data_IF_694278626327
#
_entry.id   IF_694278626327
#
_cell.length_a   1.000
_cell.length_b   1.000
_cell.length_c   1.000
_cell.angle_alpha   90.00
_cell.angle_beta   90.00
_cell.angle_gamma   90.00
#
_symmetry.space_group_name_H-M   'P 1'
#
loop_
_entity.id
_entity.type
_entity.pdbx_description
1 polymer ?
#
# COMPACT_ATOMS: atom_id res chain seq x y z
N UNK A 1 7.90 -24.42 -2.99
CA UNK A 1 5.80 -24.66 -3.00
C UNK A 1 4.77 -24.79 -1.98
N UNK A 2 5.84 -24.83 -0.49
CA UNK A 2 4.31 -24.65 0.47
C UNK A 2 4.01 -22.47 0.48
N UNK A 3 4.79 -21.62 0.16
CA UNK A 3 4.44 -20.54 -0.03
C UNK A 3 3.16 -20.02 -0.84
N UNK A 4 3.34 -20.85 -2.13
CA UNK A 4 2.28 -20.65 -3.24
C UNK A 4 0.75 -21.08 -2.82
N UNK A 5 1.07 -22.25 -2.23
CA UNK A 5 -0.41 -22.41 -1.78
C UNK A 5 -1.00 -21.81 -0.94
N UNK A 6 -0.19 -21.15 0.24
CA UNK A 6 -1.39 -20.22 1.21
C UNK A 6 -1.33 -18.85 0.86
N UNK A 7 -1.20 -18.55 -0.60
CA UNK A 7 -1.24 -16.91 -0.77
C UNK A 7 -2.81 -16.75 -1.13
N UNK A 8 -3.40 -15.68 -0.79
CA UNK A 8 -4.60 -15.10 -1.26
C UNK A 8 -4.68 -14.56 -2.70
N UNK A 9 -5.51 -15.31 -3.39
CA UNK A 9 -5.79 -15.04 -4.51
C UNK A 9 -6.71 -14.04 -5.28
N UNK A 10 -6.83 -13.35 -6.02
CA UNK A 10 -8.16 -12.02 -6.55
C UNK A 10 -8.87 -13.10 -7.12
N UNK A 11 -10.21 -12.31 -6.44
CA UNK A 11 -11.25 -12.87 -6.77
C UNK A 11 -11.71 -12.53 -8.72
N UNK A 12 -12.10 -13.34 -9.37
CA UNK A 12 -12.26 -13.17 -11.01
C UNK A 12 -12.71 -12.01 -11.39
N UNK A 13 -13.45 -11.17 -10.33
CA UNK A 13 -13.80 -9.90 -10.78
C UNK A 13 -12.10 -8.94 -10.45
N UNK A 14 -11.79 -9.21 -9.55
CA UNK A 14 -10.38 -8.53 -9.37
C UNK A 14 -9.11 -8.68 -10.35
N UNK A 15 -9.40 -9.85 -10.81
CA UNK A 15 -8.17 -10.54 -11.85
C UNK A 15 -8.74 -9.44 -13.13
N UNK A 16 -10.24 -9.81 -13.29
CA UNK A 16 -10.39 -8.71 -14.53
C UNK A 16 -10.04 -7.54 -14.95
N UNK A 17 -10.24 -6.98 -13.70
CA UNK A 17 -9.73 -5.36 -13.92
C UNK A 17 -8.12 -5.43 -13.61
N UNK A 18 -7.41 -6.34 -12.85
CA UNK A 18 -6.03 -6.15 -13.02
C UNK A 18 -5.18 -6.43 -14.50
N UNK A 19 -6.33 -6.90 -15.37
CA UNK A 19 -5.51 -7.58 -16.26
C UNK A 19 -5.86 -6.09 -17.39
N UNK A 20 -6.78 -5.35 -16.73
CA UNK A 20 -6.28 -3.85 -17.64
C UNK A 20 -5.78 -2.72 -17.26
N UNK A 21 -4.56 -2.91 -15.91
CA UNK A 21 -4.11 -2.07 -15.12
C UNK A 21 -2.56 -2.09 -16.04
N UNK A 22 -1.92 -1.08 -16.28
CA UNK A 22 -0.80 -1.29 -16.58
C UNK A 22 0.26 -1.92 -15.86
N UNK A 23 1.16 -2.48 -16.61
CA UNK A 23 2.27 -3.31 -15.87
C UNK A 23 3.41 -2.80 -15.87
N UNK A 24 3.89 -2.26 -14.50
CA UNK A 24 5.38 -2.18 -14.08
C UNK A 24 6.22 -3.53 -13.79
N UNK A 25 7.71 -3.51 -13.38
CA UNK A 25 8.28 -4.60 -13.41
C UNK A 25 7.77 -4.85 -11.69
N UNK A 26 7.28 -3.74 -10.88
CA UNK A 26 7.34 -4.07 -9.20
C UNK A 26 6.29 -3.49 -9.02
N UNK A 27 5.01 -2.98 -10.16
CA UNK A 27 3.44 -2.86 -9.65
C UNK A 27 2.87 -3.16 -10.80
N UNK A 28 1.44 -3.31 -10.52
CA UNK A 28 0.30 -2.84 -11.20
C UNK A 28 -0.13 -1.75 -10.90
N UNK A 29 -0.58 -0.65 -11.80
CA UNK A 29 -0.56 0.53 -12.50
C UNK A 29 -2.15 1.17 -12.58
N UNK A 30 -3.38 1.73 -12.02
CA UNK A 30 -4.54 2.20 -12.16
C UNK A 30 -4.27 3.72 -12.30
N UNK A 31 -3.97 3.92 -13.89
CA UNK A 31 -3.64 5.56 -13.97
C UNK A 31 -5.11 6.36 -13.72
N UNK A 32 -4.72 7.89 -12.72
CA UNK A 32 -5.72 8.56 -12.28
C UNK A 32 -5.57 10.10 -13.28
N UNK A 33 -5.78 11.26 -12.70
CA UNK A 33 -5.28 12.76 -12.67
C UNK A 33 -3.87 12.67 -12.31
N UNK A 34 -2.82 12.99 -13.46
CA UNK A 34 -1.20 13.41 -13.35
C UNK A 34 -1.07 14.52 -12.02
N UNK A 35 -1.83 15.35 -12.06
CA UNK A 35 -1.93 16.60 -11.33
C UNK A 35 -2.26 16.54 -9.60
N UNK A 36 -2.94 15.07 -9.35
CA UNK A 36 -2.87 14.83 -8.28
C UNK A 36 -2.22 13.75 -7.76
N UNK A 37 -1.71 14.22 -6.24
CA UNK A 37 -1.12 12.77 -5.74
C UNK A 37 -1.05 11.55 -6.11
N UNK A 38 -0.06 10.70 -6.44
CA UNK A 38 -0.54 9.54 -6.51
C UNK A 38 -0.52 8.52 -5.38
N UNK A 39 -0.99 6.94 -4.93
CA UNK A 39 -1.23 6.56 -3.93
C UNK A 39 -0.53 5.66 -4.37
N UNK A 40 1.02 4.95 -3.38
CA UNK A 40 1.27 3.42 -3.33
C UNK A 40 0.99 2.71 -2.52
N UNK A 41 0.45 1.82 -2.95
CA UNK A 41 -0.29 0.85 -1.92
C UNK A 41 0.44 -0.73 -1.89
N UNK A 42 0.67 -1.14 -0.95
CA UNK A 42 1.33 -2.14 0.22
C UNK A 42 -0.03 -3.24 0.59
N UNK A 43 0.63 -4.50 -0.33
CA UNK A 43 -0.48 -5.39 -0.09
C UNK A 43 -0.11 -6.19 1.29
N UNK A 44 -1.01 -6.82 1.50
CA UNK A 44 -1.08 -8.06 3.17
C UNK A 44 -0.56 -9.12 2.74
N UNK A 45 0.16 -9.49 3.86
CA UNK A 45 0.93 -10.51 3.86
C UNK A 45 0.36 -11.65 3.18
N UNK A 46 1.02 -12.36 2.35
CA UNK A 46 0.44 -13.74 1.40
C UNK A 46 -0.70 -13.10 0.72
N UNK A 47 -1.15 -11.52 0.74
CA UNK A 47 -1.97 -11.48 -0.31
C UNK A 47 -1.68 -11.13 -1.67
N UNK A 48 -1.96 -11.89 -2.85
CA UNK A 48 -1.72 -11.02 -4.36
C UNK A 48 -1.81 -9.69 -4.72
N UNK A 49 -1.24 -8.96 -5.23
CA UNK A 49 -1.06 -7.30 -4.82
C UNK A 49 -2.53 -6.68 -6.44
N UNK A 50 -2.83 -7.86 -7.22
CA UNK A 50 -3.94 -8.10 -7.84
C UNK A 50 -5.56 -8.33 -7.36
N UNK A 51 -5.20 -8.41 -5.97
CA UNK A 51 -6.58 -8.41 -5.27
C UNK A 51 -7.18 -7.54 -4.81
N UNK A 52 -6.41 -6.42 -4.72
CA UNK A 52 -6.86 -4.73 -4.41
C UNK A 52 -7.70 -4.56 -5.70
N UNK A 53 -7.28 -4.59 -6.81
CA UNK A 53 -7.29 -4.29 -8.05
C UNK A 53 -8.84 -3.27 -8.50
N UNK A 54 -9.98 -4.12 -7.59
CA UNK A 54 -11.23 -3.40 -7.44
C UNK A 54 -11.41 -2.16 -6.72
N UNK A 55 -10.33 -1.99 -5.99
CA UNK A 55 -9.92 -0.82 -4.85
C UNK A 55 -9.36 0.19 -5.40
N UNK A 56 -8.21 -0.38 -6.46
CA UNK A 56 -7.11 0.69 -6.87
C UNK A 56 -8.10 1.28 -8.16
N UNK A 57 -9.10 0.57 -9.10
CA UNK A 57 -9.40 1.14 -9.77
C UNK A 57 -10.33 2.47 -9.45
N UNK A 58 -11.45 2.19 -8.31
CA UNK A 58 -12.29 3.13 -8.08
C UNK A 58 -11.52 4.50 -7.36
N UNK A 59 -10.27 4.11 -6.63
CA UNK A 59 -9.29 5.50 -6.53
C UNK A 59 -8.91 6.11 -7.55
N UNK A 60 -8.84 5.33 -8.40
CA UNK A 60 -7.96 5.96 -9.88
C UNK A 60 -9.10 6.76 -10.49
N UNK A 61 -10.38 6.31 -10.94
CA UNK A 61 -11.49 6.94 -11.16
C UNK A 61 -12.07 8.14 -10.19
N UNK A 62 -11.19 8.22 -9.11
CA UNK A 62 -11.93 9.16 -8.36
C UNK A 62 -10.30 10.75 -8.46
N UNK A 63 -9.31 10.13 -9.10
CA UNK A 63 -8.34 10.96 -9.67
C UNK A 63 -7.07 10.73 -9.38
N UNK A 64 -7.09 9.65 -8.35
CA UNK A 64 -6.04 9.36 -8.11
C UNK A 64 -4.86 8.32 -8.68
N UNK A 65 -4.06 8.15 -9.21
CA UNK A 65 -3.00 7.13 -9.60
C UNK A 65 -2.65 6.46 -8.66
N UNK A 66 -3.24 5.13 -8.79
CA UNK A 66 -2.62 3.58 -7.89
C UNK A 66 -2.03 3.15 -7.83
N UNK A 67 -0.49 2.84 -7.54
CA UNK A 67 0.30 1.92 -7.89
C UNK A 67 0.33 0.44 -6.87
N UNK A 68 -0.20 -0.28 -6.99
CA UNK A 68 -0.43 -1.57 -6.11
C UNK A 68 1.25 -2.60 -6.49
N UNK A 69 1.92 -1.91 -5.36
CA UNK A 69 3.17 -2.67 -5.20
C UNK A 69 3.15 -4.25 -5.11
N UNK A 70 4.38 -4.55 -5.97
CA UNK A 70 4.33 -6.18 -6.41
C UNK A 70 5.60 -6.48 -5.25
N UNK A 71 5.58 -7.27 -4.61
CA UNK A 71 6.34 -7.98 -3.70
C UNK A 71 7.11 -9.53 -3.76
N UNK A 72 7.83 -9.93 -4.79
CA UNK A 72 8.23 -10.99 -4.21
C UNK A 72 8.45 -11.81 -3.38
N UNK A 73 7.14 -13.01 -3.05
CA UNK A 73 6.96 -13.67 -2.08
C UNK A 73 8.28 -14.27 -0.95
N UNK A 74 8.98 -13.37 -0.53
CA UNK A 74 10.13 -14.05 0.58
C UNK A 74 9.65 -13.26 1.82
N UNK A 75 8.85 -13.52 2.89
CA UNK A 75 8.93 -12.87 3.67
C UNK A 75 9.78 -13.48 5.29
N UNK A 76 10.92 -12.11 4.93
CA UNK A 76 11.90 -11.68 5.93
C UNK A 76 11.87 -10.21 5.65
N UNK A 77 10.54 -9.76 5.95
CA UNK A 77 10.62 -8.26 5.87
C UNK A 77 10.26 -7.46 4.69
N UNK A 78 9.55 -7.60 4.19
CA UNK A 78 9.01 -6.36 3.25
C UNK A 78 9.66 -5.10 2.83
N UNK A 79 10.26 -4.68 1.48
CA UNK A 79 11.39 -4.14 1.41
C UNK A 79 10.78 -2.50 1.57
N UNK A 80 10.79 -1.70 2.35
CA UNK A 80 10.31 -0.13 2.23
C UNK A 80 10.97 0.48 0.91
N UNK A 81 12.00 0.17 0.30
CA UNK A 81 12.31 0.46 -1.14
C UNK A 81 11.44 0.54 -2.25
N UNK A 82 10.15 -0.36 -2.46
CA UNK A 82 9.79 -0.34 -3.44
C UNK A 82 8.62 1.16 -3.72
N UNK A 83 8.45 1.85 -2.34
CA UNK A 83 7.54 2.80 -2.60
C UNK A 83 9.15 3.80 -3.22
N UNK A 84 10.43 3.55 -2.97
CA UNK A 84 11.11 4.35 -3.57
C UNK A 84 11.35 4.39 -5.27
N UNK A 85 11.53 3.07 -5.31
CA UNK A 85 11.59 2.97 -6.47
C UNK A 85 10.52 3.88 -7.56
N UNK A 86 9.29 3.22 -7.04
CA UNK A 86 8.11 3.69 -7.65
C UNK A 86 7.92 5.26 -7.78
N UNK A 87 8.94 5.70 -6.99
CA UNK A 87 8.84 7.34 -6.71
C UNK A 87 10.02 7.77 -7.49
N UNK A 88 10.61 6.74 -7.90
CA UNK A 88 11.82 7.30 -8.85
C UNK A 88 11.71 7.14 -10.10
N UNK A 89 11.03 5.74 -10.76
CA UNK A 89 11.06 5.67 -11.85
C UNK A 89 9.97 6.04 -12.32
N UNK A 90 8.57 6.70 -11.67
CA UNK A 90 7.87 7.09 -12.24
C UNK A 90 7.49 8.55 -11.80
N UNK A 91 8.82 9.52 -11.41
CA UNK A 91 9.39 10.71 -11.24
C UNK A 91 7.78 11.27 -10.55
N UNK A 92 7.31 10.57 -9.12
CA UNK A 92 6.35 11.14 -8.43
C UNK A 92 6.55 12.39 -7.77
N UNK A 93 5.58 13.91 -7.73
CA UNK A 93 6.78 14.95 -7.12
C UNK A 93 5.62 14.93 -5.63
N UNK A 94 4.61 14.34 -5.71
CA UNK A 94 3.56 14.31 -4.67
C UNK A 94 3.30 12.93 -3.84
N UNK A 95 2.71 12.43 -3.01
CA UNK A 95 2.53 10.93 -2.90
C UNK A 95 1.96 10.69 -1.73
N UNK A 96 1.07 9.76 -1.43
CA UNK A 96 0.68 8.74 -0.37
C UNK A 96 0.98 7.58 -0.46
N UNK A 97 1.52 7.20 0.35
CA UNK A 97 1.61 5.70 1.03
C UNK A 97 0.50 5.02 1.74
N UNK A 98 0.16 3.90 1.55
CA UNK A 98 -0.38 2.93 2.55
C UNK A 98 -0.98 1.47 2.44
N UNK A 99 -1.40 0.97 2.99
CA UNK A 99 -1.23 -0.39 2.76
C UNK A 99 -2.21 -1.45 3.86
N UNK A 100 -2.67 -2.72 3.33
CA UNK A 100 -3.60 -3.66 4.36
C UNK A 100 -2.70 -4.51 5.12
N UNK A 101 -3.21 -4.72 6.63
CA UNK A 101 -2.46 -5.45 7.62
C UNK A 101 -0.91 -5.29 7.58
N UNK A 102 -0.20 -6.31 7.14
CA UNK A 102 1.54 -5.72 6.99
C UNK A 102 1.64 -4.93 6.37
N UNK A 103 1.52 -4.80 4.81
CA UNK A 103 1.50 -3.74 4.08
C UNK A 103 1.44 -2.09 4.92
N UNK A 104 0.45 -1.90 5.58
CA UNK A 104 0.15 -1.13 6.65
C UNK A 104 1.51 -0.52 7.62
N UNK A 105 1.89 -1.48 8.05
CA UNK A 105 3.19 -1.49 8.84
C UNK A 105 4.45 -0.78 8.25
N UNK A 106 4.28 -1.56 6.46
CA UNK A 106 5.60 -1.18 6.15
C UNK A 106 5.17 0.01 5.19
N UNK A 107 4.38 0.84 5.11
CA UNK A 107 3.96 2.05 4.57
C UNK A 107 4.25 3.03 5.52
N UNK A 108 4.11 2.73 7.40
CA UNK A 108 4.24 3.66 7.72
C UNK A 108 6.05 3.76 8.47
N UNK A 109 6.74 2.48 7.88
CA UNK A 109 8.11 2.55 7.86
C UNK A 109 8.85 3.52 7.34
N UNK A 110 8.17 3.19 5.56
CA UNK A 110 8.88 3.67 5.02
C UNK A 110 8.65 5.49 4.97
N UNK A 111 7.59 6.14 5.65
CA UNK A 111 7.10 7.44 6.13
C UNK A 111 8.07 7.50 7.27
N UNK A 112 8.08 6.64 8.40
CA UNK A 112 8.86 7.21 9.20
C UNK A 112 10.49 7.84 8.56
N UNK A 113 10.67 6.89 7.57
CA UNK A 113 12.72 7.36 7.05
C UNK A 113 12.12 8.45 5.83
N UNK A 114 10.93 9.08 5.53
CA UNK A 114 10.80 10.21 4.87
C UNK A 114 9.63 11.10 5.14
N UNK A 115 9.88 11.20 6.69
CA UNK A 115 8.66 12.32 7.72
C UNK A 115 9.36 13.88 7.35
N UNK A 116 10.57 13.99 6.86
CA UNK A 116 10.91 16.04 6.41
C UNK A 116 10.47 15.54 4.84
N UNK A 117 10.15 14.81 3.74
CA UNK A 117 9.94 14.94 2.80
C UNK A 117 8.72 15.47 2.43
N UNK A 118 8.70 16.82 1.76
CA UNK A 118 7.26 17.34 2.06
C UNK A 118 5.91 16.88 0.34
N UNK A 119 6.99 15.93 -0.39
CA UNK A 119 6.28 15.04 -1.56
C UNK A 119 5.62 14.17 -0.82
N UNK A 120 5.72 13.43 0.30
CA UNK A 120 4.46 12.43 1.38
C UNK A 120 3.89 13.38 1.79
N UNK A 121 2.86 13.05 1.17
CA UNK A 121 1.44 13.99 1.80
C UNK A 121 0.64 13.30 3.07
N UNK A 122 0.45 12.01 3.22
CA UNK A 122 -0.26 10.88 3.80
C UNK A 122 0.25 9.62 3.51
N UNK A 123 -0.37 8.81 4.57
CA UNK A 123 -0.24 7.44 5.31
C UNK A 123 -1.62 7.03 5.24
N UNK A 124 -1.98 6.22 5.15
CA UNK A 124 -3.04 5.16 5.39
C UNK A 124 -2.87 3.96 5.52
N UNK A 125 -3.89 3.41 6.43
CA UNK A 125 -4.06 1.77 6.88
C UNK A 125 -5.39 1.69 6.75
N UNK A 126 -5.53 0.51 5.91
CA UNK A 126 -6.18 -0.37 6.18
C UNK A 126 -6.48 -1.87 6.97
N UNK A 127 -7.15 -2.12 7.88
CA UNK A 127 -6.96 -3.02 9.05
C UNK A 127 -5.30 -2.93 9.38
N UNK A 128 -4.88 -2.15 10.06
CA UNK A 128 -3.46 -2.08 10.18
C UNK A 128 -3.02 -0.88 11.20
N UNK A 129 -1.75 -0.96 11.87
CA UNK A 129 -1.48 0.08 12.53
C UNK A 129 0.20 0.26 12.40
N UNK A 130 0.47 1.75 13.06
CA UNK A 130 2.39 1.84 12.83
C UNK A 130 3.00 0.83 13.75
N UNK A 131 4.00 -0.12 13.75
CA UNK A 131 5.12 -0.72 14.32
C UNK A 131 5.84 0.43 15.30
N UNK A 132 6.87 0.41 15.77
CA UNK A 132 7.54 0.82 16.77
C UNK A 132 8.64 1.26 15.73
N UNK A 133 9.29 0.61 14.58
CA UNK A 133 9.87 1.47 13.23
C UNK A 133 8.69 2.77 12.64
N UNK A 134 7.77 2.17 12.44
CA UNK A 134 6.99 3.15 11.68
C UNK A 134 6.13 4.35 12.77
N UNK A 135 6.76 4.50 13.42
CA UNK A 135 5.98 5.30 14.45
C UNK A 135 6.08 7.08 13.75
N UNK A 136 5.04 7.52 13.96
CA UNK A 136 4.46 8.62 12.73
C UNK A 136 4.35 9.83 13.58
N UNK A 137 5.13 9.70 14.76
CA UNK A 137 4.95 10.80 16.11
C UNK A 137 5.30 12.38 15.44
N UNK A 138 5.88 12.29 14.49
CA UNK A 138 6.64 13.41 13.87
C UNK A 138 6.37 13.74 12.38
N UNK A 139 5.31 12.99 12.21
CA UNK A 139 5.09 13.05 10.60
C UNK A 139 4.01 13.96 10.82
N UNK A 140 4.32 15.16 10.14
CA UNK A 140 4.00 16.33 8.97
C UNK A 140 3.01 16.45 8.40
N UNK A 141 2.40 15.15 7.43
CA UNK A 141 1.89 15.03 6.47
C UNK A 141 -0.21 14.33 7.18
N UNK A 142 -0.98 14.15 6.08
CA UNK A 142 -1.95 13.58 7.20
C UNK A 142 -1.97 12.28 7.41
N UNK A 143 -3.03 11.53 8.70
CA UNK A 143 -2.41 10.27 8.54
C UNK A 143 -4.43 9.83 8.88
N UNK A 144 -4.67 8.56 7.54
CA UNK A 144 -5.63 8.22 7.67
C UNK A 144 -6.02 6.19 8.51
N UNK A 145 -6.77 6.17 9.19
CA UNK A 145 -7.17 4.58 9.87
C UNK A 145 -8.68 4.09 9.69
N UNK A 146 -8.76 2.61 8.77
CA UNK A 146 -10.00 1.99 8.84
C UNK A 146 -9.63 1.18 9.24
N UNK A 147 -10.62 0.48 9.95
CA UNK A 147 -10.61 -0.92 10.88
C UNK A 147 -11.92 -1.41 10.54
N UNK A 148 -12.51 -2.82 10.19
CA UNK A 148 -13.56 -3.49 10.30
C UNK A 148 -13.88 -3.71 11.55
N UNK A 149 -14.96 -3.70 12.04
CA UNK A 149 -15.63 -3.68 13.80
C UNK A 149 -15.84 -4.93 14.32
N UNK A 150 -15.68 -6.09 13.08
CA UNK A 150 -15.47 -7.50 13.30
C UNK A 150 -14.50 -8.11 12.79
N UNK A 151 -12.86 -7.40 12.50
CA UNK A 151 -11.90 -7.80 12.44
C UNK A 151 -11.31 -8.87 13.10
N UNK A 152 -11.06 -9.97 12.95
CA UNK A 152 -10.72 -11.20 14.21
C UNK A 152 -9.38 -11.03 14.49
N UNK A 153 -8.79 -10.29 13.33
CA UNK A 153 -7.18 -10.80 13.20
C UNK A 153 -6.11 -9.25 13.82
N UNK A 154 -6.85 -8.22 13.28
CA UNK A 154 -6.26 -6.89 14.04
C UNK A 154 -5.84 -6.91 15.59
N UNK A 155 -4.58 -6.85 15.81
CA UNK A 155 -4.19 -6.59 17.26
C UNK A 155 -4.94 -5.25 18.08
N UNK A 156 -5.81 -5.56 18.71
CA UNK A 156 -7.01 -4.05 18.80
C UNK A 156 -6.27 -3.45 20.25
N UNK A 157 -5.28 -4.07 20.98
CA UNK A 157 -4.45 -3.62 22.15
C UNK A 157 -2.92 -3.12 21.51
N UNK A 158 -2.81 -3.21 20.35
CA UNK A 158 -1.73 -2.47 19.60
C UNK A 158 -2.16 -1.32 18.98
N UNK A 159 -3.32 -1.39 17.96
CA UNK A 159 -3.67 -0.11 17.64
C UNK A 159 -4.59 0.73 18.77
N UNK A 160 -5.27 0.71 19.64
CA UNK A 160 -5.23 1.78 20.63
C UNK A 160 -4.48 2.19 21.41
N UNK A 161 -3.20 2.11 21.24
CA UNK A 161 -1.81 2.41 21.70
C UNK A 161 -1.52 3.47 20.94
#
# INVERSE_FOLDING_TARGET
IYIKSSTYHPTPQASNIASQAEKLDNALVFKGNPDKASVIFYQGALVDNASYSIWASKVAEAGYSVYLVKEPLNLAIFNPNLAEKVIKDEHLSQYIVGGHSLGGVMASRFAAGHQDNSALEGVFFLASYPDQKGSLKDFKGKVLSIVGTKDGVLNQSSYDK
#
